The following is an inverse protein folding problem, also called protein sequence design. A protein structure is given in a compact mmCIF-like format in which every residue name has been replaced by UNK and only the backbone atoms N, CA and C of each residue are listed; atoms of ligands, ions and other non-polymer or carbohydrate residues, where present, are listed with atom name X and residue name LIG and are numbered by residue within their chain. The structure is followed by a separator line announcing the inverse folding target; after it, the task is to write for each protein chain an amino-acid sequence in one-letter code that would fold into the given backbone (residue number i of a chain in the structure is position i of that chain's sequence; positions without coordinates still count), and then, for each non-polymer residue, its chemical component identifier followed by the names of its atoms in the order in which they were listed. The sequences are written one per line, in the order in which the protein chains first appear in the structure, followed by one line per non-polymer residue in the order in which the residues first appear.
data_IF_287402765057
#
_entry.id   IF_287402765057
#
_cell.length_a   1.000
_cell.length_b   1.000
_cell.length_c   1.000
_cell.angle_alpha   90.00
_cell.angle_beta   90.00
_cell.angle_gamma   90.00
#
_symmetry.space_group_name_H-M   'P 1'
#
loop_
_entity.id
_entity.type
_entity.pdbx_description
1 polymer ?
#
# COMPACT_ATOMS: atom_id res chain seq x y z
N UNK A 1 1.79 3.10 11.57
CA UNK A 1 0.57 2.29 11.36
C UNK A 1 0.23 1.16 11.71
N UNK A 2 1.31 0.39 12.18
CA UNK A 2 1.24 -0.64 12.51
C UNK A 2 0.78 -1.02 14.06
N UNK A 3 1.25 0.12 15.06
CA UNK A 3 1.07 0.62 16.76
C UNK A 3 -0.39 0.86 16.18
N UNK A 4 -0.95 2.02 15.22
CA UNK A 4 -2.39 2.37 15.65
C UNK A 4 -3.49 1.75 14.98
N UNK A 5 -3.33 0.51 14.48
CA UNK A 5 -3.96 -0.71 14.44
C UNK A 5 -4.12 -1.62 15.34
N UNK A 6 -2.76 -1.89 16.23
CA UNK A 6 -2.60 -2.40 17.45
C UNK A 6 -3.78 -1.70 18.52
N UNK A 7 -3.34 -0.20 18.57
CA UNK A 7 -4.41 0.68 19.92
C UNK A 7 -5.75 0.41 18.77
N UNK A 8 -6.02 0.67 17.94
CA UNK A 8 -7.65 0.03 17.29
C UNK A 8 -8.19 -1.13 17.52
N UNK A 9 -7.52 -2.22 18.36
CA UNK A 9 -7.77 -3.11 18.60
C UNK A 9 -7.80 -4.43 17.57
N UNK A 10 -7.43 -3.96 16.40
CA UNK A 10 -7.95 -5.12 15.09
C UNK A 10 -6.46 -5.43 15.02
N UNK A 11 -5.76 -5.66 15.85
CA UNK A 11 -4.70 -7.12 16.12
C UNK A 11 -5.10 -7.85 17.06
N UNK A 12 -5.20 -9.26 17.06
CA UNK A 12 -5.21 -10.06 18.43
C UNK A 12 -3.73 -10.32 19.12
N UNK A 13 -4.09 -9.04 20.49
CA UNK A 13 -2.79 -9.56 21.42
C UNK A 13 -2.70 -10.86 21.57
N UNK A 14 -2.57 -11.66 20.96
CA UNK A 14 -2.12 -12.91 21.89
C UNK A 14 -0.44 -13.36 20.76
N UNK A 15 0.29 -13.42 21.54
CA UNK A 15 1.65 -13.07 21.47
C UNK A 15 2.00 -14.14 20.28
N UNK A 16 1.97 -15.02 19.96
CA UNK A 16 2.37 -16.49 18.81
C UNK A 16 1.80 -15.54 17.05
N UNK A 17 0.10 -15.12 17.27
CA UNK A 17 0.28 -14.62 15.57
C UNK A 17 0.09 -13.30 15.21
N UNK A 18 1.53 -12.46 16.16
CA UNK A 18 1.44 -10.95 16.28
C UNK A 18 2.60 -11.28 15.51
N UNK A 19 3.49 -11.94 15.22
CA UNK A 19 4.88 -11.70 14.53
C UNK A 19 4.25 -12.20 12.76
N UNK A 20 3.41 -13.16 12.47
CA UNK A 20 3.43 -13.61 11.40
C UNK A 20 1.77 -11.80 10.54
N UNK A 21 1.37 -11.68 11.56
CA UNK A 21 0.55 -10.58 11.12
C UNK A 21 1.26 -9.43 10.75
N UNK A 22 1.96 -8.75 11.99
CA UNK A 22 2.79 -7.82 11.35
C UNK A 22 3.31 -8.01 10.26
N UNK A 23 4.58 -8.77 9.95
CA UNK A 23 4.93 -9.32 8.81
C UNK A 23 4.29 -8.60 7.41
N UNK A 24 3.04 -9.64 7.47
CA UNK A 24 1.78 -9.36 6.18
C UNK A 24 1.67 -8.06 6.23
N UNK A 25 1.17 -7.55 6.75
CA UNK A 25 1.07 -5.89 7.20
C UNK A 25 1.88 -5.01 6.69
N UNK A 26 3.49 -5.04 7.21
CA UNK A 26 4.60 -4.51 6.67
C UNK A 26 4.55 -4.75 5.36
N UNK A 27 5.03 -6.21 4.91
CA UNK A 27 4.98 -6.04 3.41
C UNK A 27 4.00 -5.65 2.89
N UNK A 28 2.48 -6.02 2.76
CA UNK A 28 1.83 -5.18 2.21
C UNK A 28 2.13 -3.75 1.67
N UNK A 29 2.19 -3.07 2.95
CA UNK A 29 2.60 -1.68 3.18
C UNK A 29 3.61 -1.16 2.04
N UNK A 30 4.66 -1.77 2.03
CA UNK A 30 5.71 -1.37 1.36
C UNK A 30 5.82 -1.92 -0.11
N UNK A 31 4.73 -3.09 -0.60
CA UNK A 31 4.49 -3.18 -1.91
C UNK A 31 3.57 -2.39 -2.36
N UNK A 32 2.61 -1.74 -1.41
CA UNK A 32 1.68 -0.58 -2.19
C UNK A 32 2.13 0.61 -2.00
N UNK A 33 3.55 0.85 -0.98
CA UNK A 33 4.20 2.06 -0.85
C UNK A 33 5.02 1.99 -2.33
N UNK A 34 5.40 1.15 -2.61
CA UNK A 34 6.39 0.92 -4.17
C UNK A 34 5.98 1.63 -5.48
N UNK A 35 4.34 0.64 -5.75
CA UNK A 35 3.92 0.49 -6.40
C UNK A 35 3.10 2.00 -6.65
N UNK A 36 2.42 2.79 -5.69
CA UNK A 36 1.81 3.93 -5.71
C UNK A 36 2.73 5.14 -5.88
N UNK A 37 3.94 5.04 -5.24
CA UNK A 37 5.07 5.74 -5.27
C UNK A 37 5.71 5.95 -6.95
N UNK A 38 5.88 4.69 -8.08
CA UNK A 38 6.14 4.75 -9.07
C UNK A 38 5.05 5.17 -10.01
N UNK A 39 3.61 4.71 -9.85
CA UNK A 39 3.03 5.00 -10.42
C UNK A 39 2.87 6.66 -10.63
N UNK A 40 3.01 7.09 -9.42
CA UNK A 40 2.45 8.87 -9.17
C UNK A 40 3.53 8.97 -9.71
N UNK A 41 4.70 8.78 -9.84
CA UNK A 41 6.02 9.46 -10.31
C UNK A 41 6.03 9.49 -11.99
N UNK A 42 5.55 8.39 -12.51
CA UNK A 42 5.86 8.17 -13.78
C UNK A 42 4.26 8.91 -14.27
N UNK A 43 3.31 9.21 -13.85
CA UNK A 43 1.93 10.11 -14.41
C UNK A 43 2.97 11.58 -14.13
N UNK A 44 3.53 12.06 -13.21
CA UNK A 44 4.10 13.16 -13.08
C UNK A 44 5.19 13.44 -13.72
N UNK A 45 5.72 12.48 -14.75
CA UNK A 45 6.68 12.30 -15.82
C UNK A 45 5.55 12.79 -17.17
N UNK A 46 4.98 11.97 -17.51
CA UNK A 46 3.99 11.24 -18.94
C UNK A 46 3.20 12.74 -18.71
N UNK A 47 2.37 12.99 -17.71
CA UNK A 47 1.28 14.33 -18.00
C UNK A 47 1.66 15.48 -16.94
N UNK A 48 2.66 16.06 -16.80
CA UNK A 48 3.76 17.09 -16.61
C UNK A 48 3.09 18.25 -17.12
N UNK A 49 2.48 18.37 -18.19
CA UNK A 49 1.77 19.62 -18.94
C UNK A 49 0.47 19.47 -17.83
N UNK A 50 -0.28 19.16 -17.74
CA UNK A 50 -1.42 19.08 -17.04
C UNK A 50 -1.20 19.49 -15.60
N UNK A 51 -0.37 19.56 -14.85
CA UNK A 51 0.53 19.71 -14.21
C UNK A 51 0.75 21.51 -13.75
N UNK A 52 1.21 21.62 -14.84
CA UNK A 52 1.70 23.11 -15.66
C UNK A 52 0.50 23.90 -15.68
N UNK A 53 -0.85 23.01 -16.65
CA UNK A 53 -1.50 23.64 -16.80
C UNK A 53 -2.48 24.56 -15.21
N UNK A 54 -2.26 23.17 -14.46
CA UNK A 54 -3.33 23.35 -13.43
C UNK A 54 -2.86 24.34 -12.63
N UNK A 55 -1.22 25.03 -12.41
CA UNK A 55 0.00 25.75 -12.00
C UNK A 55 -0.51 26.87 -12.43
N UNK A 56 -0.85 26.81 -13.72
CA UNK A 56 -0.89 28.68 -14.28
C UNK A 56 -2.22 28.73 -14.02
N UNK A 57 -3.83 28.11 -13.79
CA UNK A 57 -5.27 28.36 -13.35
C UNK A 57 -4.72 28.89 -12.02
N UNK A 58 -3.88 28.70 -11.28
CA UNK A 58 -3.48 28.98 -9.69
C UNK A 58 -3.93 28.19 -8.67
N UNK A 59 -3.83 27.06 -9.07
CA UNK A 59 -3.70 25.95 -8.38
C UNK A 59 -2.69 25.74 -7.01
N UNK A 60 -2.52 25.13 -6.03
CA UNK A 60 -1.60 25.26 -5.16
C UNK A 60 -0.80 24.28 -6.15
N UNK A 61 0.36 24.13 -5.87
CA UNK A 61 1.45 23.04 -6.25
C UNK A 61 0.83 21.63 -5.60
N UNK A 62 0.45 21.54 -4.20
CA UNK A 62 0.68 20.07 -4.18
C UNK A 62 -1.36 19.75 -4.75
N UNK A 63 -2.05 20.80 -5.00
CA UNK A 63 -3.18 19.63 -5.78
C UNK A 63 -3.60 19.70 -7.24
N UNK A 64 -1.93 20.29 -7.55
CA UNK A 64 -1.92 20.54 -9.30
C UNK A 64 -1.13 19.39 -9.85
N UNK A 65 -0.21 18.73 -8.16
CA UNK A 65 0.12 17.36 -8.62
C UNK A 65 -0.85 16.14 -7.99
N UNK A 66 -1.60 16.16 -6.95
CA UNK A 66 -2.80 15.48 -6.56
C UNK A 66 -4.03 14.99 -7.72
N UNK A 67 -4.34 16.07 -8.65
CA UNK A 67 -5.09 16.20 -9.72
C UNK A 67 -4.75 14.81 -10.55
N UNK A 68 -3.29 14.95 -10.89
CA UNK A 68 -2.41 14.04 -11.78
C UNK A 68 -2.25 12.48 -11.21
N UNK A 69 -1.27 12.50 -9.86
CA UNK A 69 -1.16 11.11 -9.31
C UNK A 69 -2.03 10.59 -8.99
N UNK A 70 -3.27 11.11 -7.94
CA UNK A 70 -4.10 10.68 -7.49
C UNK A 70 -5.22 9.23 -7.78
N UNK A 71 -5.50 9.56 -9.19
CA UNK A 71 -6.19 8.37 -9.63
C UNK A 71 -5.03 7.15 -9.97
N UNK A 72 -3.87 7.84 -10.61
CA UNK A 72 -3.00 6.42 -10.87
C UNK A 72 -2.71 5.36 -9.90
N UNK A 73 -2.71 6.22 -8.19
CA UNK A 73 -1.89 5.64 -7.02
C UNK A 73 -2.94 4.70 -6.76
N UNK A 74 -4.25 5.04 -6.60
CA UNK A 74 -5.31 4.12 -6.25
C UNK A 74 -5.50 2.91 -6.79
N UNK A 75 -4.68 2.48 -8.01
CA UNK A 75 -4.63 1.19 -8.97
C UNK A 75 -3.42 0.29 -8.24
N UNK A 76 -2.89 0.86 -6.94
CA UNK A 76 -1.65 0.21 -6.52
C UNK A 76 -2.65 -0.36 -5.50
N UNK A 77 -3.99 -0.90 -5.26
CA UNK A 77 -4.57 -1.61 -4.26
C UNK A 77 -5.16 -2.80 -4.99
N UNK A 78 -5.00 -2.75 -6.70
CA UNK A 78 -5.83 -3.96 -7.00
C UNK A 78 -5.27 -5.48 -6.83
N UNK A 79 -4.05 -5.59 -6.74
CA UNK A 79 -3.57 -6.79 -6.60
C UNK A 79 -4.14 -7.03 -5.20
N UNK A 80 -3.85 -6.31 -3.99
CA UNK A 80 -4.55 -6.52 -3.03
C UNK A 80 -5.89 -7.15 -2.97
N UNK A 81 -6.76 -6.15 -3.49
CA UNK A 81 -8.14 -6.63 -3.68
C UNK A 81 -8.24 -7.72 -4.50
N UNK A 82 -7.58 -8.37 -5.44
CA UNK A 82 -7.92 -9.49 -6.10
C UNK A 82 -7.51 -10.65 -5.50
N UNK A 83 -6.04 -10.35 -4.46
CA UNK A 83 -6.01 -11.62 -3.84
C UNK A 83 -6.70 -11.55 -2.78
N UNK A 84 -7.30 -10.87 -2.28
CA UNK A 84 -8.48 -10.70 -0.56
C UNK A 84 -9.42 -11.31 -1.24
N UNK A 85 -10.38 -11.46 -2.86
CA UNK A 85 -11.25 -12.16 -3.13
C UNK A 85 -11.40 -13.37 -3.25
N UNK A 86 -10.31 -14.06 -3.22
CA UNK A 86 -9.70 -15.47 -3.64
C UNK A 86 -9.67 -16.52 -2.43
N UNK A 87 -9.61 -15.71 -1.20
CA UNK A 87 -9.84 -16.26 0.20
C UNK A 87 -10.82 -16.80 0.52
N UNK A 88 -10.72 -17.65 0.79
CA UNK A 88 -11.52 -18.74 1.54
C UNK A 88 -12.65 -19.57 0.27
N UNK A 89 -12.77 -19.00 -1.23
CA UNK A 89 -13.08 -19.69 -1.84
C UNK A 89 -11.98 -20.27 -2.89
N UNK A 90 -11.03 -20.32 -2.84
CA UNK A 90 -10.13 -21.26 -3.53
C UNK A 90 -8.53 -21.33 -2.78
N UNK A 91 -7.95 -20.02 -2.16
CA UNK A 91 -7.33 -19.80 -1.50
C UNK A 91 -7.78 -20.19 0.23
N UNK A 92 -6.39 -20.73 1.29
CA UNK A 92 -6.55 -21.13 2.32
C UNK A 92 -5.32 -20.44 3.17
N UNK A 93 -5.57 -18.65 3.69
CA UNK A 93 -4.29 -18.11 4.60
C UNK A 93 -3.69 -19.09 5.26
N UNK A 94 -2.12 -19.05 5.23
CA UNK A 94 -1.50 -19.80 6.19
C UNK A 94 -1.53 -19.41 7.60
N UNK A 95 -1.70 -18.04 7.74
CA UNK A 95 -2.16 -18.01 9.50
C UNK A 95 -3.34 -18.23 9.56
N UNK A 96 -4.38 -18.80 8.68
CA UNK A 96 -6.06 -19.48 9.40
C UNK A 96 -5.27 -21.09 9.57
N UNK A 97 -4.90 -21.95 8.55
CA UNK A 97 -4.19 -22.61 9.06
C UNK A 97 -3.68 -23.46 9.94
N UNK A 98 -2.90 -22.09 10.55
CA UNK A 98 -1.76 -22.34 11.28
C UNK A 98 -2.88 -22.30 12.93
N UNK A 99 -4.23 -21.51 12.49
CA UNK A 99 -4.91 -21.08 14.18
C UNK A 99 -5.12 -22.09 14.58
N UNK A 100 -5.77 -23.01 13.52
CA UNK A 100 -6.69 -23.95 13.27
C UNK A 100 -5.68 -25.31 13.93
N UNK A 101 -4.89 -25.45 12.89
CA UNK A 101 -3.56 -26.54 13.78
C UNK A 101 -2.50 -26.68 15.04
N UNK A 102 -3.10 -25.03 15.48
CA UNK A 102 -3.48 -24.84 16.88
C UNK A 102 -4.27 -25.35 17.71
N UNK A 103 -5.31 -25.62 17.57
CA UNK A 103 -6.78 -26.39 18.43
C UNK A 103 -7.52 -25.08 18.07
N UNK A 104 -7.86 -24.13 17.78
CA UNK A 104 -8.66 -23.40 17.16
C UNK A 104 -9.79 -23.71 16.64
N UNK A 105 -11.08 -23.27 16.98
CA UNK A 105 -12.32 -23.89 16.19
C UNK A 105 -12.27 -23.00 14.53
N UNK A 106 -12.93 -23.62 14.30
CA UNK A 106 -12.81 -23.12 12.70
C UNK A 106 -13.31 -21.68 12.15
N UNK A 107 -14.64 -21.28 13.33
CA UNK A 107 -15.24 -19.61 13.43
C UNK A 107 -14.26 -19.10 14.09
N UNK A 108 -13.63 -19.56 15.12
CA UNK A 108 -12.63 -18.59 15.48
C UNK A 108 -11.77 -18.25 14.78
N UNK A 109 -10.77 -19.27 13.91
CA UNK A 109 -9.94 -18.57 12.75
C UNK A 109 -10.74 -17.94 12.00
N UNK A 110 -11.81 -18.03 11.06
CA UNK A 110 -12.29 -17.56 10.43
C UNK A 110 -12.51 -15.98 10.80
N UNK A 111 -13.08 -15.51 11.76
CA UNK A 111 -13.18 -14.47 12.63
C UNK A 111 -11.60 -13.60 12.39
N UNK A 112 -10.89 -14.32 12.43
CA UNK A 112 -9.59 -13.95 13.15
C UNK A 112 -9.12 -13.32 11.45
N UNK A 113 -9.36 -14.25 10.77
CA UNK A 113 -8.74 -14.61 9.17
C UNK A 113 -9.26 -12.84 8.84
N UNK A 114 -9.94 -12.88 8.79
CA UNK A 114 -11.25 -11.79 8.67
C UNK A 114 -10.72 -10.45 9.25
N UNK A 115 -10.57 -10.20 10.20
CA UNK A 115 -9.66 -9.12 10.94
C UNK A 115 -8.20 -8.96 10.14
N UNK A 116 -7.62 -9.92 9.61
CA UNK A 116 -6.65 -9.81 9.54
C UNK A 116 -6.43 -9.52 8.16
N UNK A 117 -7.65 -9.43 7.16
CA UNK A 117 -7.72 -9.17 5.70
C UNK A 117 -8.02 -7.93 5.48
N UNK A 118 -9.26 -7.53 6.64
CA UNK A 118 -9.53 -6.09 6.40
C UNK A 118 -8.22 -5.12 7.27
N UNK A 119 -7.74 -5.55 7.88
CA UNK A 119 -6.38 -4.73 8.67
C UNK A 119 -5.52 -4.79 7.28
N UNK A 120 -5.37 -5.84 6.75
CA UNK A 120 -4.10 -5.78 5.90
C UNK A 120 -4.80 -4.81 4.19
N UNK A 121 -5.71 -4.89 3.63
CA UNK A 121 -6.54 -3.71 2.91
C UNK A 121 -6.21 -2.51 3.31
N UNK A 122 -6.66 -2.34 4.91
CA UNK A 122 -6.16 -0.80 5.46
C UNK A 122 -5.00 -0.22 5.48
N UNK A 123 -4.22 -1.20 5.92
CA UNK A 123 -2.70 -0.87 5.98
C UNK A 123 -2.47 -0.16 4.48
N UNK A 124 -2.48 -0.88 3.32
CA UNK A 124 -2.19 -0.62 2.07
C UNK A 124 -2.26 1.11 1.43
N UNK A 125 -4.19 1.19 1.81
CA UNK A 125 -4.85 2.16 1.26
C UNK A 125 -4.02 3.38 2.26
N UNK A 126 -4.31 3.20 2.86
CA UNK A 126 -3.06 4.31 3.94
C UNK A 126 -1.76 4.23 3.49
N UNK A 127 -0.99 3.60 3.35
CA UNK A 127 0.13 3.26 2.71
C UNK A 127 0.54 4.03 1.44
N UNK A 128 -0.61 3.79 0.61
CA UNK A 128 -0.70 5.02 -1.22
C UNK A 128 -1.19 5.97 -0.68
N UNK A 129 -1.94 6.30 -0.16
CA UNK A 129 -2.54 7.79 0.91
C UNK A 129 -1.48 8.93 0.80
N UNK A 130 -0.39 8.29 1.79
CA UNK A 130 0.57 9.11 2.38
C UNK A 130 1.48 9.22 1.61
N UNK A 131 1.84 7.64 0.41
CA UNK A 131 3.15 7.96 -0.43
C UNK A 131 2.41 9.59 -1.39
N UNK A 132 1.42 8.67 -1.97
CA UNK A 132 0.68 10.19 -3.05
C UNK A 132 1.02 11.46 -2.19
N UNK A 133 0.75 11.78 -0.89
CA UNK A 133 0.96 12.79 -0.36
C UNK A 133 2.32 13.30 -0.32
N UNK A 134 3.03 12.25 0.02
CA UNK A 134 4.57 12.79 0.09
C UNK A 134 5.04 12.94 -1.59
N UNK A 135 4.89 12.48 -2.43
CA UNK A 135 4.91 12.59 -3.41
C UNK A 135 4.47 13.92 -3.96
N UNK A 136 2.95 14.56 -3.63
CA UNK A 136 2.95 16.02 -4.06
C UNK A 136 3.50 16.89 -3.01
N UNK A 137 3.93 16.48 -1.85
CA UNK A 137 4.83 17.74 -1.21
C UNK A 137 6.12 17.56 -1.97
N UNK A 138 6.83 17.03 -2.86
CA UNK A 138 7.70 17.30 -3.33
C UNK A 138 9.19 16.15 -2.84
N UNK A 139 8.36 15.78 -1.55
CA UNK A 139 9.33 14.94 -0.61
C UNK A 139 9.94 13.64 -1.76
N UNK A 140 9.32 13.02 -2.04
CA UNK A 140 9.51 11.86 -2.66
C UNK A 140 9.91 12.26 -4.53
N UNK A 141 11.27 11.89 -4.99
CA UNK A 141 12.05 12.02 -6.23
C UNK A 141 11.75 10.85 -6.55
N UNK A 142 11.69 10.86 -8.09
CA UNK A 142 12.38 9.69 -9.27
C UNK A 142 13.51 9.62 -9.13
N UNK A 143 14.08 8.31 -8.75
CA UNK A 143 15.37 7.86 -8.66
C UNK A 143 16.09 8.28 -9.89
N UNK A 144 17.03 8.99 -9.75
CA UNK A 144 18.54 9.64 -11.05
C UNK A 144 18.75 8.41 -11.44
N UNK A 145 18.33 7.86 -12.76
CA UNK A 145 18.90 6.69 -13.44
C UNK A 145 20.26 6.87 -13.07
N UNK A 146 21.00 5.82 -13.18
CA UNK A 146 22.83 6.06 -12.89
C UNK A 146 22.92 5.76 -14.16
N UNK A 147 24.15 7.33 -13.82
CA UNK A 147 24.48 7.86 -14.80
C UNK A 147 25.66 7.47 -16.20
N UNK A 148 25.14 7.15 -17.11
CA UNK A 148 26.02 6.49 -17.60
C UNK A 148 27.56 7.08 -18.07
N UNK A 149 28.39 6.90 -17.08
CA UNK A 149 29.79 7.86 -17.40
C UNK A 149 30.38 7.30 -18.47
N UNK A 150 30.34 8.92 -19.30
CA UNK A 150 31.32 8.69 -20.38
C UNK A 150 31.95 7.90 -20.79
N UNK A 151 32.14 7.08 -21.57
CA UNK A 151 33.21 6.88 -22.99
C UNK A 151 33.51 7.82 -23.75
N UNK A 152 34.35 8.55 -23.18
CA UNK A 152 34.64 10.07 -24.36
C UNK A 152 35.97 9.38 -24.48
N UNK A 153 36.44 9.47 -26.19
CA UNK A 153 37.07 9.96 -26.80
C UNK A 153 38.10 8.47 -27.60
#
# INVERSE_FOLDING_TARGET
MVAGLLLAGLVPVRGIAIIPVAGILIGGAMTATSLAGRRALDELTDRRGEVEAALTLGFPPRDAVLLVCRPAAGQALIPALDQTRTVGLVTLPGAFVGVLLGGASPLAAGVTQLFVLVGFLAVEAVAVVLTVELVARGRLRPATPPGHGGRGR
#
